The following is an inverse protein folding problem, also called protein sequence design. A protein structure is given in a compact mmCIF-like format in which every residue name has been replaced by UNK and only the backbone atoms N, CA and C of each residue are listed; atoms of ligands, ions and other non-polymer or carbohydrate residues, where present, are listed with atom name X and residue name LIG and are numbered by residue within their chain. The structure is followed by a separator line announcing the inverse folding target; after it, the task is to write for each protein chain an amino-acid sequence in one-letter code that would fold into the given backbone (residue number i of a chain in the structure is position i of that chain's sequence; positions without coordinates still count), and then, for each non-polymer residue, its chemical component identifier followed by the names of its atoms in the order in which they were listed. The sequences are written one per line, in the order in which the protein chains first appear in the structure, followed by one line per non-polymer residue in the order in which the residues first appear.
data_IF_114560805701
#
_entry.id   IF_114560805701
#
_cell.length_a   1.000
_cell.length_b   1.000
_cell.length_c   1.000
_cell.angle_alpha   90.00
_cell.angle_beta   90.00
_cell.angle_gamma   90.00
#
_symmetry.space_group_name_H-M   'P 1'
#
loop_
_entity.id
_entity.type
_entity.pdbx_description
1 polymer ?
#
# COMPACT_ATOMS: atom_id res chain seq x y z
N UNK A 1 49.31 -31.17 0.71
CA UNK A 1 48.18 -30.42 0.57
C UNK A 1 48.20 -29.65 -0.96
N UNK A 2 47.36 -30.58 -1.76
CA UNK A 2 47.71 -29.58 -3.36
C UNK A 2 47.27 -28.18 -3.03
N UNK A 3 47.34 -27.26 -3.90
CA UNK A 3 47.21 -25.67 -4.05
C UNK A 3 45.36 -25.69 -4.24
N UNK A 4 45.29 -26.64 -4.94
CA UNK A 4 43.88 -27.22 -5.40
C UNK A 4 42.98 -27.22 -4.29
N UNK A 5 43.17 -28.17 -3.36
CA UNK A 5 42.31 -28.85 -2.28
C UNK A 5 42.32 -27.37 -1.05
N UNK A 6 43.13 -26.70 -1.08
CA UNK A 6 42.96 -25.43 -0.44
C UNK A 6 41.98 -24.56 -0.77
N UNK A 7 41.76 -24.63 -2.30
CA UNK A 7 40.80 -22.97 -2.76
C UNK A 7 39.98 -24.25 -3.43
N UNK A 8 39.27 -25.16 -2.90
CA UNK A 8 38.12 -25.70 -3.16
C UNK A 8 37.46 -25.96 -1.72
N UNK A 9 38.35 -26.08 -0.43
CA UNK A 9 37.73 -25.69 1.00
C UNK A 9 37.80 -25.06 1.00
N UNK A 10 37.96 -23.61 0.70
CA UNK A 10 38.15 -22.10 0.92
C UNK A 10 36.18 -21.66 0.25
N UNK A 11 36.35 -22.28 -0.95
CA UNK A 11 35.21 -22.11 -2.05
C UNK A 11 33.57 -22.76 -0.67
N UNK A 12 34.66 -24.03 -0.17
CA UNK A 12 32.85 -24.65 0.19
C UNK A 12 32.93 -23.81 1.33
N UNK A 13 33.64 -23.62 2.37
CA UNK A 13 33.54 -22.43 3.42
C UNK A 13 32.97 -21.21 3.22
N UNK A 14 32.93 -20.42 2.40
CA UNK A 14 32.57 -19.43 1.71
C UNK A 14 31.05 -19.45 1.50
N UNK A 15 30.52 -20.77 0.68
CA UNK A 15 29.12 -20.73 0.08
C UNK A 15 28.50 -21.73 1.25
N UNK A 16 29.01 -22.14 2.42
CA UNK A 16 28.14 -22.35 3.67
C UNK A 16 28.02 -21.06 4.42
N UNK A 17 28.91 -20.63 4.37
CA UNK A 17 28.77 -18.92 5.28
C UNK A 17 28.10 -17.97 4.34
N UNK A 18 27.75 -18.28 3.22
CA UNK A 18 26.62 -17.30 2.67
C UNK A 18 25.17 -17.00 3.35
N UNK A 19 24.59 -16.94 4.85
CA UNK A 19 23.53 -16.77 4.94
C UNK A 19 22.91 -16.33 3.82
N UNK A 20 21.67 -16.46 3.32
CA UNK A 20 20.78 -15.58 2.53
C UNK A 20 20.76 -14.43 3.68
N UNK A 21 21.16 -13.02 2.66
CA UNK A 21 20.67 -11.97 3.36
C UNK A 21 18.88 -12.23 3.42
N UNK A 22 18.45 -12.24 4.76
CA UNK A 22 16.87 -11.80 4.22
C UNK A 22 16.71 -10.21 4.57
N UNK A 23 16.78 -10.42 2.97
CA UNK A 23 16.24 -8.86 2.73
C UNK A 23 15.56 -8.09 3.79
N UNK A 24 15.42 -7.37 4.58
CA UNK A 24 14.42 -6.45 5.18
C UNK A 24 13.33 -6.48 3.88
N UNK A 25 11.71 -6.63 4.50
CA UNK A 25 10.74 -6.60 3.26
C UNK A 25 9.62 -6.16 4.07
N UNK A 26 8.55 -5.41 3.70
CA UNK A 26 7.81 -4.46 4.76
C UNK A 26 6.56 -5.03 4.23
N UNK A 27 5.92 -5.58 5.52
CA UNK A 27 4.70 -6.27 5.54
C UNK A 27 3.70 -4.96 5.04
N UNK A 28 2.99 -4.97 4.16
CA UNK A 28 2.04 -4.04 3.70
C UNK A 28 0.59 -4.11 4.70
N UNK A 29 -0.03 -3.13 4.81
CA UNK A 29 -1.44 -3.06 5.66
C UNK A 29 -2.61 -1.99 4.75
N UNK A 30 -3.34 -2.42 4.70
CA UNK A 30 -4.21 -1.38 4.74
C UNK A 30 -5.15 -0.98 5.66
N UNK A 31 -5.01 0.10 6.87
CA UNK A 31 -5.73 0.50 7.73
C UNK A 31 -6.90 1.08 7.44
N UNK A 32 -8.00 0.22 7.43
CA UNK A 32 -9.25 1.45 7.55
C UNK A 32 -10.11 1.39 8.75
N UNK A 33 -10.28 2.40 8.96
CA UNK A 33 -11.92 3.08 9.64
C UNK A 33 -12.66 3.19 9.06
N UNK A 34 -14.05 2.58 9.43
CA UNK A 34 -15.37 2.83 8.60
C UNK A 34 -16.29 3.40 10.09
N UNK A 35 -16.47 4.50 10.16
CA UNK A 35 -17.62 4.83 11.61
C UNK A 35 -18.97 5.56 10.41
N UNK A 36 -19.78 4.80 10.24
CA UNK A 36 -21.20 5.30 9.94
C UNK A 36 -21.78 6.34 10.69
N UNK A 37 -21.55 6.25 12.11
CA UNK A 37 -22.25 7.15 12.88
C UNK A 37 -21.35 8.62 12.71
N UNK A 38 -20.07 8.59 12.76
CA UNK A 38 -19.57 9.66 12.41
C UNK A 38 -19.60 10.15 11.14
N UNK A 39 -20.38 9.59 10.23
CA UNK A 39 -20.12 9.70 8.73
C UNK A 39 -19.02 9.59 8.15
N UNK A 40 -18.00 9.14 8.27
CA UNK A 40 -16.30 8.71 8.47
C UNK A 40 -16.07 7.32 7.65
N UNK A 41 -15.01 7.45 6.54
CA UNK A 41 -14.47 6.37 6.11
C UNK A 41 -13.05 7.17 5.86
N UNK A 42 -12.45 6.03 6.29
CA UNK A 42 -10.74 6.35 6.05
C UNK A 42 -9.71 5.00 5.55
N UNK A 43 -9.00 5.30 4.75
CA UNK A 43 -8.08 3.96 4.35
C UNK A 43 -6.69 5.30 3.91
N UNK A 44 -5.70 3.89 5.10
CA UNK A 44 -4.18 4.35 4.90
C UNK A 44 -3.46 3.56 4.86
N UNK A 45 -2.23 3.65 3.88
CA UNK A 45 -1.44 2.54 4.18
C UNK A 45 -0.26 2.79 5.19
N UNK A 46 0.11 1.23 5.30
CA UNK A 46 0.67 1.52 6.69
C UNK A 46 2.07 0.03 6.09
N UNK A 47 3.62 0.53 6.22
CA UNK A 47 4.16 -0.76 6.33
C UNK A 47 4.61 -1.33 7.65
N UNK A 48 4.74 -2.60 7.88
CA UNK A 48 5.68 -3.00 9.13
C UNK A 48 6.62 -3.27 8.87
N UNK A 49 7.73 -3.91 9.52
CA UNK A 49 8.55 -4.91 8.76
C UNK A 49 8.05 -6.21 9.05
N UNK A 50 8.32 -6.96 7.74
CA UNK A 50 7.82 -8.03 7.27
C UNK A 50 8.14 -9.65 8.77
N UNK A 51 9.58 -9.63 8.80
CA UNK A 51 10.07 -10.57 9.80
C UNK A 51 9.26 -10.08 11.00
N UNK A 52 8.74 -9.38 11.63
CA UNK A 52 8.34 -8.88 12.56
C UNK A 52 6.79 -9.55 12.38
N UNK A 53 6.15 -8.88 11.46
CA UNK A 53 4.62 -9.28 11.39
C UNK A 53 4.83 -10.56 10.99
N UNK A 54 5.49 -11.16 10.46
CA UNK A 54 5.18 -12.78 10.63
C UNK A 54 5.65 -13.90 11.58
N UNK A 55 6.65 -13.29 12.42
CA UNK A 55 7.77 -14.21 13.38
C UNK A 55 7.08 -15.63 13.73
N UNK A 56 5.97 -15.94 13.86
CA UNK A 56 5.61 -17.24 14.27
C UNK A 56 4.91 -17.83 13.28
N UNK A 57 4.37 -17.15 12.14
CA UNK A 57 3.22 -17.49 11.12
C UNK A 57 3.91 -17.78 9.65
N UNK A 58 5.25 -17.08 9.12
CA UNK A 58 5.76 -17.32 7.98
C UNK A 58 5.54 -18.34 6.72
N UNK A 59 5.56 -19.13 7.43
CA UNK A 59 5.52 -20.89 6.97
C UNK A 59 4.59 -21.66 7.27
N UNK A 60 2.90 -21.14 8.10
CA UNK A 60 2.38 -21.79 8.53
C UNK A 60 1.01 -21.16 8.05
N UNK A 61 0.47 -21.91 6.96
CA UNK A 61 -1.11 -21.00 6.68
C UNK A 61 -2.15 -20.99 8.00
N UNK A 62 -2.03 -21.58 8.43
CA UNK A 62 -3.30 -21.86 9.46
C UNK A 62 -2.95 -20.49 10.29
N UNK A 63 -1.85 -20.57 10.91
CA UNK A 63 -1.45 -19.32 11.68
C UNK A 63 -1.59 -18.08 10.79
N UNK A 64 -1.22 -18.51 9.68
CA UNK A 64 -1.37 -16.80 8.55
C UNK A 64 -2.74 -16.34 8.72
N UNK A 65 -3.62 -17.19 8.73
CA UNK A 65 -5.18 -16.68 8.96
C UNK A 65 -5.29 -16.53 10.17
N UNK A 66 -5.00 -16.95 11.03
CA UNK A 66 -5.50 -16.25 12.67
C UNK A 66 -4.63 -15.35 12.73
N UNK A 67 -3.67 -14.80 11.83
CA UNK A 67 -2.79 -13.57 12.48
C UNK A 67 -3.56 -12.32 11.82
N UNK A 68 -4.43 -12.63 10.08
CA UNK A 68 -4.79 -11.74 9.52
C UNK A 68 -6.25 -11.43 9.94
N UNK A 69 -6.99 -12.72 10.87
CA UNK A 69 -8.09 -12.76 11.51
C UNK A 69 -7.90 -11.10 12.49
N UNK A 70 -6.93 -11.78 13.53
CA UNK A 70 -6.52 -10.42 14.56
C UNK A 70 -6.10 -9.54 14.00
N UNK A 71 -5.53 -8.84 12.74
CA UNK A 71 -5.39 -7.91 12.46
C UNK A 71 -6.31 -6.81 11.87
N UNK A 72 -7.39 -7.85 11.20
CA UNK A 72 -8.93 -7.11 10.88
C UNK A 72 -9.52 -6.85 11.83
N UNK A 73 -9.62 -7.24 12.99
CA UNK A 73 -10.39 -6.54 14.45
C UNK A 73 -9.33 -5.59 14.76
N UNK A 74 -8.21 -5.15 14.35
CA UNK A 74 -7.85 -3.78 14.14
C UNK A 74 -8.03 -2.78 13.26
N UNK A 75 -8.64 -3.37 12.60
CA UNK A 75 -8.81 -2.65 10.84
C UNK A 75 -7.70 -2.56 10.23
N UNK A 76 -6.66 -3.59 10.53
CA UNK A 76 -5.44 -3.73 9.67
C UNK A 76 -5.51 -4.91 8.32
N UNK A 77 -6.14 -4.66 7.28
CA UNK A 77 -6.11 -5.85 6.54
C UNK A 77 -4.96 -6.25 5.24
N UNK A 78 -4.57 -7.22 4.76
CA UNK A 78 -3.93 -7.71 3.86
C UNK A 78 -4.51 -6.99 2.70
N UNK A 79 -3.59 -6.49 1.26
CA UNK A 79 -4.09 -5.82 0.54
C UNK A 79 -3.80 -6.67 -1.00
N UNK A 80 -3.53 -8.00 -0.37
CA UNK A 80 -3.63 -8.70 -1.72
C UNK A 80 -4.77 -9.05 -2.96
N UNK A 81 -5.85 -8.79 -2.07
CA UNK A 81 -7.15 -9.27 -2.91
C UNK A 81 -8.30 -8.77 -1.62
N UNK A 82 -8.23 -7.76 -1.51
CA UNK A 82 -9.09 -6.68 -0.59
C UNK A 82 -10.28 -6.07 -1.45
N UNK A 83 -11.46 -6.56 -0.47
CA UNK A 83 -12.60 -5.57 -0.77
C UNK A 83 -13.70 -5.43 0.19
N UNK A 84 -13.61 -4.49 0.51
CA UNK A 84 -14.15 -3.69 1.72
C UNK A 84 -15.41 -2.72 1.36
N UNK A 85 -16.56 -2.79 1.95
CA UNK A 85 -17.41 -1.88 1.58
C UNK A 85 -17.85 -0.77 2.95
N UNK A 86 -17.94 0.27 2.97
CA UNK A 86 -18.42 1.39 4.30
C UNK A 86 -19.15 1.98 3.72
N UNK A 87 -20.23 1.98 4.06
CA UNK A 87 -21.70 2.97 4.46
C UNK A 87 -21.96 3.49 5.35
N UNK A 88 -21.89 5.49 4.41
CA UNK A 88 -21.52 6.42 5.43
C UNK A 88 -22.54 7.36 5.19
N UNK A 89 -23.52 7.99 5.93
CA UNK A 89 -24.68 8.27 5.52
C UNK A 89 -25.71 7.51 4.81
N UNK A 90 -26.15 7.82 3.26
CA UNK A 90 -26.71 7.19 2.36
C UNK A 90 -26.12 6.34 1.34
N UNK A 91 -24.42 7.36 1.49
CA UNK A 91 -23.52 6.42 0.39
C UNK A 91 -22.80 5.04 0.81
N UNK A 92 -22.45 4.52 -0.13
CA UNK A 92 -21.71 3.01 -0.22
C UNK A 92 -20.42 3.51 -0.31
N UNK A 93 -19.50 3.43 -0.18
CA UNK A 93 -18.05 3.05 -0.82
C UNK A 93 -17.67 1.83 -0.70
N UNK A 94 -17.02 1.56 -1.45
CA UNK A 94 -16.33 0.50 -1.69
C UNK A 94 -15.03 0.76 -2.04
N UNK A 95 -14.10 -0.07 -1.19
CA UNK A 95 -12.59 0.03 -1.43
C UNK A 95 -11.98 -1.42 -2.35
N UNK A 96 -11.52 -1.61 -3.14
CA UNK A 96 -10.93 -2.76 -3.90
C UNK A 96 -9.20 -2.54 -3.82
N UNK A 97 -8.11 -3.51 -3.36
CA UNK A 97 -6.98 -3.85 -3.70
C UNK A 97 -6.30 -5.04 -4.03
N UNK A 98 -5.46 -4.70 -5.34
CA UNK A 98 -5.10 -6.22 -5.83
C UNK A 98 -3.16 -5.85 -5.64
N UNK A 99 -2.55 -6.95 -5.30
CA UNK A 99 -1.46 -7.36 -4.97
C UNK A 99 -0.93 -8.00 -5.85
N UNK A 100 0.24 -8.41 -6.50
CA UNK A 100 0.35 -9.76 -7.51
C UNK A 100 1.04 -10.53 -5.89
N UNK A 101 1.36 -11.71 -6.02
CA UNK A 101 2.16 -12.51 -5.44
C UNK A 101 3.65 -12.27 -6.11
N UNK A 102 4.49 -11.61 -4.25
CA UNK A 102 6.47 -11.96 -4.72
C UNK A 102 6.54 -12.81 -6.02
N UNK A 103 7.55 -12.63 -6.75
CA UNK A 103 7.94 -13.22 -7.66
C UNK A 103 9.42 -12.88 -7.28
N UNK A 104 10.06 -14.49 -7.64
CA UNK A 104 11.60 -14.47 -7.58
C UNK A 104 12.09 -14.96 -9.04
N UNK A 105 13.10 -14.07 -9.29
CA UNK A 105 14.04 -13.22 -8.36
C UNK A 105 13.64 -11.59 -9.06
N UNK A 106 12.71 -11.19 -8.22
CA UNK A 106 12.17 -9.99 -8.77
C UNK A 106 13.63 -8.70 -8.11
N UNK A 107 13.26 -7.59 -8.77
CA UNK A 107 13.52 -6.31 -8.27
C UNK A 107 12.32 -5.91 -7.31
N UNK A 108 13.18 -5.13 -6.32
CA UNK A 108 12.37 -4.13 -5.45
C UNK A 108 11.48 -5.90 -4.26
N UNK A 109 12.52 -6.43 -3.59
CA UNK A 109 11.81 -7.51 -2.33
C UNK A 109 11.14 -8.51 -2.90
N UNK A 110 10.53 -8.74 -3.76
CA UNK A 110 10.03 -9.00 -3.96
C UNK A 110 8.07 -8.83 -3.92
N UNK A 111 8.10 -7.52 -3.88
CA UNK A 111 6.90 -7.15 -3.21
C UNK A 111 6.03 -6.08 -4.12
N UNK A 112 5.20 -6.09 -5.37
CA UNK A 112 4.80 -5.66 -5.93
C UNK A 112 3.50 -4.60 -5.99
N UNK A 113 3.60 -3.56 -6.58
CA UNK A 113 2.60 -2.29 -5.65
C UNK A 113 1.45 -2.98 -5.84
N UNK A 114 0.92 -2.31 -4.80
CA UNK A 114 -0.42 -2.25 -4.87
C UNK A 114 -1.23 -1.36 -5.36
N UNK A 115 -2.29 -1.86 -6.32
CA UNK A 115 -3.24 -1.33 -7.02
C UNK A 115 -4.53 -1.23 -6.05
N UNK A 116 -4.83 0.12 -6.38
CA UNK A 116 -6.42 0.38 -5.37
C UNK A 116 -6.89 1.14 -6.54
N UNK A 117 -8.98 0.69 -6.14
CA UNK A 117 -9.65 1.53 -6.44
C UNK A 117 -10.90 1.55 -5.73
N UNK A 118 -11.22 3.07 -5.75
CA UNK A 118 -12.33 3.07 -4.94
C UNK A 118 -13.87 3.62 -5.58
N UNK A 119 -14.83 3.19 -5.39
CA UNK A 119 -15.77 3.73 -5.80
C UNK A 119 -16.97 4.19 -4.83
N UNK A 120 -18.20 5.42 -5.41
CA UNK A 120 -18.99 5.93 -4.44
C UNK A 120 -20.19 5.19 -5.16
N UNK A 121 -21.53 4.97 -4.52
CA UNK A 121 -22.39 4.41 -5.35
C UNK A 121 -22.38 3.53 -6.55
N UNK A 122 -21.24 2.64 -6.86
CA UNK A 122 -20.95 1.99 -7.90
C UNK A 122 -20.37 3.20 -9.26
N UNK A 123 -20.22 4.38 -9.06
CA UNK A 123 -19.34 5.18 -9.79
C UNK A 123 -17.96 5.46 -9.04
N UNK A 124 -16.77 4.79 -10.11
CA UNK A 124 -15.58 4.82 -9.93
C UNK A 124 -14.63 6.16 -9.84
N UNK A 125 -14.08 6.72 -8.34
CA UNK A 125 -13.47 7.78 -7.96
C UNK A 125 -11.76 7.39 -8.13
N UNK A 126 -11.57 6.47 -7.61
CA UNK A 126 -10.14 6.45 -8.22
C UNK A 126 -10.12 4.53 -9.32
N UNK A 127 -8.99 4.72 -10.03
CA UNK A 127 -8.98 3.49 -10.81
C UNK A 127 -7.37 2.95 -11.23
N UNK A 128 -6.99 2.20 -10.61
CA UNK A 128 -5.59 1.29 -11.36
C UNK A 128 -4.49 2.00 -10.69
N UNK A 129 -5.25 3.08 -9.21
CA UNK A 129 -3.87 4.02 -8.82
C UNK A 129 -2.62 2.85 -7.98
N UNK A 130 -1.44 3.44 -7.68
CA UNK A 130 -0.26 2.56 -7.13
C UNK A 130 -1.08 3.26 -5.61
N UNK A 131 -1.21 2.03 -4.18
CA UNK A 131 -1.22 3.14 -3.26
C UNK A 131 0.03 2.11 -2.23
N UNK A 132 0.50 3.18 -0.75
CA UNK A 132 1.37 2.84 -0.66
C UNK A 132 2.75 2.90 -0.97
N UNK A 133 3.53 1.84 -0.59
CA UNK A 133 5.33 2.42 -1.36
C UNK A 133 5.24 1.93 -2.56
N UNK A 134 5.51 2.23 -3.26
CA UNK A 134 6.39 1.98 -4.95
C UNK A 134 7.43 1.96 -4.98
N UNK A 135 8.34 0.88 -4.77
CA UNK A 135 9.59 0.57 -4.91
C UNK A 135 10.20 0.94 -6.02
N UNK A 136 9.49 1.13 -7.55
CA UNK A 136 9.85 1.60 -8.54
C UNK A 136 10.21 3.11 -8.77
N UNK A 137 9.42 3.80 -7.38
CA UNK A 137 10.01 5.60 -7.24
C UNK A 137 8.88 6.06 -7.91
N UNK A 138 7.43 5.25 -8.12
CA UNK A 138 6.18 6.36 -8.70
C UNK A 138 5.56 7.37 -7.77
N UNK A 139 4.78 7.85 -8.35
CA UNK A 139 3.53 8.45 -7.24
C UNK A 139 2.73 7.55 -7.04
N UNK A 140 2.14 7.49 -6.16
CA UNK A 140 1.22 6.34 -4.96
C UNK A 140 0.39 7.44 -4.13
N UNK A 141 -0.57 6.46 -3.87
CA UNK A 141 -1.98 7.18 -2.95
C UNK A 141 -1.45 6.81 -1.56
N UNK A 142 -0.83 7.52 -0.25
CA UNK A 142 -0.59 7.37 0.92
C UNK A 142 -2.18 6.84 1.85
N UNK A 143 -2.94 8.20 1.51
CA UNK A 143 -4.81 8.09 2.22
C UNK A 143 -5.32 8.72 1.34
N UNK A 144 -6.68 8.00 1.95
CA UNK A 144 -7.91 8.75 1.71
C UNK A 144 -8.90 9.14 2.73
N UNK A 145 -9.31 9.95 2.92
CA UNK A 145 -10.53 10.44 3.92
C UNK A 145 -11.52 11.28 3.50
N UNK A 146 -12.73 10.75 3.85
CA UNK A 146 -14.01 10.93 3.27
C UNK A 146 -14.79 11.34 4.49
N UNK A 147 -15.41 12.50 4.22
CA UNK A 147 -16.23 12.84 5.42
C UNK A 147 -17.52 13.16 4.80
N UNK A 148 -18.71 12.89 5.29
CA UNK A 148 -20.32 12.78 4.42
C UNK A 148 -21.20 13.99 5.65
N UNK A 149 -21.55 15.15 5.00
CA UNK A 149 -22.39 15.96 6.16
C UNK A 149 -23.99 15.67 6.08
N UNK A 150 -24.58 15.79 6.82
CA UNK A 150 -25.73 16.10 7.41
C UNK A 150 -26.15 17.42 6.23
N UNK A 151 -27.38 17.13 5.19
CA UNK A 151 -27.90 17.82 3.94
C UNK A 151 -27.98 19.26 5.13
N UNK A 152 -27.04 20.66 5.17
CA UNK A 152 -28.13 21.53 5.64
C UNK A 152 -26.23 22.40 6.46
N UNK A 153 -25.70 21.09 6.75
CA UNK A 153 -24.19 21.97 7.96
C UNK A 153 -22.62 21.08 7.68
N UNK A 154 -22.26 21.99 7.05
CA UNK A 154 -20.88 21.38 6.88
C UNK A 154 -20.34 21.27 5.49
N UNK A 155 -19.20 21.11 5.04
CA UNK A 155 -18.83 20.72 3.41
C UNK A 155 -18.69 19.00 3.62
N UNK A 156 -19.17 18.81 2.75
CA UNK A 156 -18.68 17.04 2.56
C UNK A 156 -17.31 17.29 2.09
N UNK A 157 -16.33 16.60 1.96
CA UNK A 157 -14.77 16.10 1.69
C UNK A 157 -14.23 14.67 1.32
N UNK A 158 -13.70 14.93 0.60
CA UNK A 158 -12.62 13.97 0.02
C UNK A 158 -11.67 14.21 0.40
N UNK A 159 -10.67 14.35 0.70
CA UNK A 159 -9.36 14.22 0.82
C UNK A 159 -8.44 13.48 0.33
N UNK A 160 -7.17 13.17 -0.36
CA UNK A 160 -6.87 11.96 -0.99
C UNK A 160 -4.85 12.60 -0.65
N UNK A 161 -4.50 11.98 0.05
CA UNK A 161 -3.13 12.52 0.16
C UNK A 161 -2.10 11.49 -0.97
N UNK A 162 -1.20 11.99 -1.55
CA UNK A 162 0.17 11.26 -2.20
C UNK A 162 1.67 11.63 -2.68
N UNK A 163 2.05 10.44 -2.74
CA UNK A 163 3.21 10.56 -2.54
C UNK A 163 4.05 11.40 -3.63
N UNK A 164 4.62 12.37 -4.89
CA UNK A 164 5.06 12.49 -6.12
C UNK A 164 5.94 11.11 -6.22
N UNK A 165 6.63 10.59 -5.68
CA UNK A 165 7.72 9.43 -5.68
C UNK A 165 8.13 8.97 -4.14
N UNK A 166 8.18 7.56 -4.29
CA UNK A 166 8.03 6.76 -3.19
C UNK A 166 9.61 6.39 -3.59
N UNK A 167 10.59 6.31 -2.78
CA UNK A 167 11.77 5.62 -2.85
C UNK A 167 12.14 6.31 -1.42
N UNK A 168 12.55 5.09 -0.12
CA UNK A 168 12.76 4.62 1.25
C UNK A 168 14.47 5.50 0.83
N UNK A 169 14.45 6.48 2.12
CA UNK A 169 15.45 7.05 2.81
C UNK A 169 15.97 8.59 2.32
N UNK A 170 15.83 9.01 1.20
CA UNK A 170 16.64 10.12 0.91
C UNK A 170 16.31 11.38 0.06
N UNK A 171 14.85 11.27 -0.28
CA UNK A 171 14.37 12.08 -0.99
C UNK A 171 13.78 13.35 -0.25
N UNK A 172 13.60 14.41 -0.97
CA UNK A 172 12.77 15.97 -0.07
C UNK A 172 11.34 15.64 -0.46
N UNK A 173 10.67 14.58 -1.27
CA UNK A 173 9.52 14.83 -1.41
C UNK A 173 8.33 14.84 -0.65
N UNK A 174 7.42 16.46 -0.16
CA UNK A 174 6.59 16.21 0.40
C UNK A 174 4.75 15.43 0.02
N UNK A 175 4.58 15.09 1.02
CA UNK A 175 3.24 14.33 0.61
C UNK A 175 1.97 15.53 -0.06
N UNK A 176 1.22 15.55 -0.93
CA UNK A 176 0.12 16.29 -1.56
C UNK A 176 -1.17 15.74 -1.06
N UNK A 177 -1.52 16.40 -0.26
CA UNK A 177 -3.04 16.18 0.39
C UNK A 177 -3.86 17.40 -0.16
N UNK A 178 -4.94 16.84 -1.30
CA UNK A 178 -6.14 17.79 -1.80
C UNK A 178 -7.11 16.44 -2.26
N UNK A 179 -8.52 17.58 -2.36
CA UNK A 179 -9.51 17.12 -2.94
C UNK A 179 -9.18 16.00 -4.34
N UNK A 180 -9.78 15.01 -4.54
CA UNK A 180 -8.87 14.00 -5.59
C UNK A 180 -9.82 14.48 -6.96
N UNK A 181 -10.54 16.05 -7.12
CA UNK A 181 -10.71 16.54 -8.19
C UNK A 181 -9.59 17.69 -8.48
N UNK A 182 -9.36 17.60 -7.80
CA UNK A 182 -7.44 18.60 -7.94
C UNK A 182 -6.65 17.32 -8.76
N UNK A 183 -6.49 16.33 -8.40
CA UNK A 183 -5.77 15.73 -9.32
C UNK A 183 -5.88 15.41 -11.02
N UNK A 184 -7.79 15.10 -11.06
CA UNK A 184 -8.46 14.98 -12.10
C UNK A 184 -9.84 16.06 -12.41
N UNK A 185 -10.04 16.64 -13.66
CA UNK A 185 -11.31 17.18 -13.74
C UNK A 185 -11.94 16.18 -14.17
N UNK A 186 -11.82 15.19 -14.29
CA UNK A 186 -12.77 14.12 -14.80
C UNK A 186 -12.18 12.67 -13.77
N UNK A 187 -13.60 12.41 -13.37
CA UNK A 187 -13.27 11.01 -12.73
C UNK A 187 -13.64 9.94 -13.63
N UNK A 188 -13.07 8.53 -13.26
CA UNK A 188 -12.63 8.45 -11.92
C UNK A 188 -10.75 8.96 -12.62
N UNK A 189 -10.29 9.20 -11.33
CA UNK A 189 -8.29 9.44 -11.52
C UNK A 189 -8.02 8.28 -11.12
N UNK A 190 -6.92 8.29 -12.28
CA UNK A 190 -5.72 7.37 -12.91
C UNK A 190 -4.79 7.37 -12.57
N UNK A 191 -3.93 6.55 -12.31
CA UNK A 191 -2.61 6.91 -12.40
C UNK A 191 -1.78 7.52 -13.25
N UNK A 192 -1.94 7.73 -14.44
CA UNK A 192 -1.52 8.46 -15.37
C UNK A 192 -1.38 9.96 -15.18
N UNK A 193 -3.28 10.46 -15.12
CA UNK A 193 -3.44 11.80 -14.37
C UNK A 193 -2.99 12.35 -13.11
N UNK A 194 -3.21 11.22 -11.70
CA UNK A 194 -2.11 11.19 -10.59
C UNK A 194 -0.64 11.83 -11.01
N UNK A 195 -0.30 11.12 -11.66
CA UNK A 195 1.16 11.26 -11.73
C UNK A 195 1.63 12.58 -12.72
N UNK A 196 0.51 13.08 -13.62
CA UNK A 196 1.01 14.35 -14.13
C UNK A 196 0.78 15.35 -13.53
N UNK A 197 -0.10 15.70 -12.40
CA UNK A 197 -0.69 16.31 -11.29
C UNK A 197 0.59 16.32 -10.36
N UNK A 198 1.13 15.36 -9.81
CA UNK A 198 2.26 15.37 -8.56
C UNK A 198 3.33 15.78 -9.44
N UNK A 199 3.82 15.52 -10.23
CA UNK A 199 5.37 16.08 -11.45
C UNK A 199 5.40 17.48 -11.84
N UNK A 200 3.75 18.24 -11.89
CA UNK A 200 3.73 19.77 -11.84
C UNK A 200 3.88 20.02 -10.22
N UNK A 201 3.28 19.85 -9.20
CA UNK A 201 3.54 20.41 -8.01
C UNK A 201 5.13 20.27 -7.34
N UNK A 202 5.60 18.95 -7.59
CA UNK A 202 6.95 18.55 -7.19
C UNK A 202 8.11 19.90 -7.80
N UNK A 203 7.92 20.64 -8.39
CA UNK A 203 8.49 21.19 -9.48
C UNK A 203 8.24 22.66 -8.92
N UNK A 204 7.27 23.15 -8.24
CA UNK A 204 6.94 24.59 -7.70
C UNK A 204 7.08 24.68 -6.18
#
# INVERSE_FOLDING_TARGET
MSQFARVAFLAILLTLSAKPAMADWTQDFVRIACNPDARFFRFEWVGLDGSSAWSDAQYDDKRMEERKAIWRQHGFYVPSDLHYECKVGDVTYRLTTKQQAPYSPGMCGEQPPIKLNLSKDGEEILKDVTFGDDCFGGPSVASVTIFETLMGWGGAGTSMCAWPTTNSGSSPYKEVCEDPSAFSRTMPVTQEQMGIYLRKRSKE
#
